data_IF_737730583308
#
_entry.id   IF_737730583308
#
_cell.length_a   1.000
_cell.length_b   1.000
_cell.length_c   1.000
_cell.angle_alpha   90.00
_cell.angle_beta   90.00
_cell.angle_gamma   90.00
#
_symmetry.space_group_name_H-M   'P 1'
#
loop_
_entity.id
_entity.type
_entity.pdbx_description
1 polymer ?
#
# COMPACT_ATOMS: atom_id res chain seq x y z
N UNK A 1 -7.80 30.77 28.48
CA UNK A 1 -7.41 31.76 27.84
C UNK A 1 -6.13 31.65 26.89
N UNK A 2 -4.91 31.83 27.65
CA UNK A 2 -3.89 31.24 26.71
C UNK A 2 -3.87 30.30 25.81
N UNK A 3 -4.24 28.78 26.70
CA UNK A 3 -4.86 27.75 25.64
C UNK A 3 -5.69 27.95 24.28
N UNK A 4 -6.64 28.77 24.43
CA UNK A 4 -7.88 29.22 23.38
C UNK A 4 -7.46 29.96 21.75
N UNK A 5 -6.32 30.87 22.76
CA UNK A 5 -6.03 31.76 21.78
C UNK A 5 -4.71 31.30 20.96
N UNK A 6 -4.07 30.62 21.42
CA UNK A 6 -3.09 29.49 20.67
C UNK A 6 -3.83 28.79 19.50
N UNK A 7 -4.65 28.31 20.08
CA UNK A 7 -5.43 27.47 19.33
C UNK A 7 -6.23 27.97 17.92
N UNK A 8 -6.97 29.33 18.26
CA UNK A 8 -7.48 30.25 16.94
C UNK A 8 -6.36 30.73 15.84
N UNK A 9 -5.00 30.57 16.35
CA UNK A 9 -3.73 31.28 15.86
C UNK A 9 -3.56 30.35 15.36
N UNK A 10 -3.17 28.94 15.44
CA UNK A 10 -3.29 27.83 14.52
C UNK A 10 -4.51 27.26 13.39
N UNK A 11 -5.43 27.87 13.80
CA UNK A 11 -6.62 27.75 12.54
C UNK A 11 -6.22 28.75 11.61
N UNK A 12 -6.07 29.81 11.96
CA UNK A 12 -6.16 31.03 10.93
C UNK A 12 -5.00 30.61 9.78
N UNK A 13 -3.75 30.33 10.86
CA UNK A 13 -2.76 29.68 10.05
C UNK A 13 -2.96 28.64 9.13
N UNK A 14 -3.18 27.48 9.48
CA UNK A 14 -4.04 26.55 8.54
C UNK A 14 -4.72 26.83 7.69
N UNK A 15 -5.56 27.73 7.71
CA UNK A 15 -6.89 28.14 7.02
C UNK A 15 -5.69 29.04 6.01
N UNK A 16 -5.15 29.53 6.11
CA UNK A 16 -3.84 31.01 5.24
C UNK A 16 -3.10 30.01 4.12
N UNK A 17 -2.69 28.49 5.18
CA UNK A 17 -2.00 27.52 3.66
C UNK A 17 -3.10 27.08 3.20
N UNK A 18 -4.42 26.62 3.28
CA UNK A 18 -5.05 26.17 2.54
C UNK A 18 -5.57 26.76 1.30
N UNK A 19 -5.60 28.65 1.70
CA UNK A 19 -5.50 29.49 0.40
C UNK A 19 -4.64 29.65 -0.22
N UNK A 20 -3.53 29.16 0.06
CA UNK A 20 -2.20 29.29 -0.79
C UNK A 20 -2.29 28.17 -1.19
N UNK A 21 -2.22 26.68 -1.22
CA UNK A 21 -2.85 25.78 -1.60
C UNK A 21 -3.40 25.98 -3.36
N UNK A 22 -4.39 26.51 -3.42
CA UNK A 22 -5.34 27.25 -4.28
C UNK A 22 -4.62 28.11 -5.65
N UNK A 23 -3.57 28.79 -5.33
CA UNK A 23 -2.54 29.36 -5.78
C UNK A 23 -1.14 28.67 -6.22
N UNK A 24 -1.01 28.61 -7.79
CA UNK A 24 -0.20 27.76 -8.21
C UNK A 24 1.31 28.21 -7.55
N UNK A 25 1.59 29.16 -7.71
CA UNK A 25 3.23 29.82 -7.01
C UNK A 25 3.34 29.79 -5.67
N UNK A 26 2.10 29.53 -4.74
CA UNK A 26 2.47 29.51 -2.85
C UNK A 26 2.32 27.60 -3.15
N UNK A 27 1.69 27.12 -4.05
CA UNK A 27 1.18 25.57 -3.57
C UNK A 27 1.91 24.37 -3.16
N UNK A 28 3.48 24.58 -3.09
CA UNK A 28 4.31 23.49 -3.25
C UNK A 28 4.68 23.74 -1.67
N UNK A 29 5.28 25.43 -1.04
CA UNK A 29 5.34 25.34 -0.26
C UNK A 29 3.84 25.42 0.99
N UNK A 30 2.71 25.52 0.57
CA UNK A 30 1.74 25.43 1.10
C UNK A 30 1.20 23.93 1.03
N UNK A 31 1.68 22.93 0.39
CA UNK A 31 1.33 21.19 0.19
C UNK A 31 2.63 20.59 1.33
N UNK A 32 4.03 21.42 1.42
CA UNK A 32 4.98 20.90 2.59
C UNK A 32 4.40 21.68 4.18
N UNK A 33 3.77 22.48 4.38
CA UNK A 33 3.87 22.60 5.08
C UNK A 33 2.63 22.17 6.11
N UNK A 34 1.60 22.14 5.46
CA UNK A 34 0.23 21.41 5.46
C UNK A 34 0.91 19.76 5.96
N UNK A 35 1.47 19.65 5.31
CA UNK A 35 1.54 17.75 5.23
C UNK A 35 2.33 17.51 6.78
N UNK A 36 3.51 18.28 7.20
CA UNK A 36 3.82 18.85 8.45
C UNK A 36 2.77 18.92 9.65
N UNK A 37 1.97 19.43 9.27
CA UNK A 37 0.87 19.64 10.44
C UNK A 37 -0.09 18.92 10.79
N UNK A 38 -0.23 17.56 9.54
CA UNK A 38 -1.32 16.62 10.10
C UNK A 38 -1.58 16.52 11.15
N UNK A 39 -0.40 16.03 11.97
CA UNK A 39 -0.48 15.16 13.19
C UNK A 39 -1.03 16.31 13.95
N UNK A 40 -0.42 17.53 14.08
CA UNK A 40 -0.60 18.85 15.41
C UNK A 40 -1.76 19.25 15.63
N UNK A 41 -2.76 19.26 14.02
CA UNK A 41 -4.14 19.79 13.97
C UNK A 41 -5.09 18.79 13.70
N UNK A 42 -5.61 18.12 14.47
CA UNK A 42 -6.90 17.22 14.32
C UNK A 42 -7.62 17.79 13.46
N UNK A 43 -8.54 18.96 13.33
CA UNK A 43 -9.13 19.74 12.29
C UNK A 43 -8.67 19.64 10.83
N UNK A 44 -7.35 19.35 10.84
CA UNK A 44 -7.37 19.63 9.59
C UNK A 44 -7.79 18.61 8.41
N UNK A 45 -8.54 18.01 8.45
CA UNK A 45 -9.11 16.81 6.98
C UNK A 45 -10.47 17.61 6.87
N UNK A 46 -11.22 17.84 8.09
CA UNK A 46 -12.68 18.67 7.96
C UNK A 46 -12.03 20.06 7.45
N UNK A 47 -11.25 20.68 7.82
CA UNK A 47 -10.87 21.85 6.85
C UNK A 47 -10.48 21.70 5.41
N UNK A 48 -9.36 21.21 5.04
CA UNK A 48 -9.08 20.49 3.60
C UNK A 48 -10.47 19.89 2.85
N UNK A 49 -11.02 19.44 3.32
CA UNK A 49 -12.50 18.89 2.54
C UNK A 49 -13.18 19.69 2.56
N UNK A 50 -13.95 20.85 3.24
CA UNK A 50 -15.08 21.76 3.18
C UNK A 50 -14.25 23.35 2.92
N UNK A 51 -12.88 23.58 2.88
CA UNK A 51 -12.54 24.21 2.20
C UNK A 51 -12.69 24.54 0.30
N UNK A 52 -13.47 25.41 -0.02
CA UNK A 52 -13.62 25.39 -1.77
C UNK A 52 -12.80 25.31 -2.75
N UNK A 53 -12.62 24.14 -3.29
CA UNK A 53 -11.57 23.55 -4.42
C UNK A 53 -9.72 22.79 -3.95
N UNK A 54 -9.69 22.73 -2.44
CA UNK A 54 -8.75 22.22 -1.84
C UNK A 54 -8.81 20.92 -2.52
N UNK A 55 -9.14 19.75 -2.48
CA UNK A 55 -9.19 18.30 -2.90
C UNK A 55 -9.56 18.58 -4.69
N UNK A 56 -9.58 19.57 -5.01
CA UNK A 56 -9.51 19.67 -6.55
C UNK A 56 -7.79 19.64 -6.82
N UNK A 57 -7.48 20.65 -6.45
CA UNK A 57 -5.97 20.76 -6.49
C UNK A 57 -5.51 19.35 -5.69
N UNK A 58 -5.26 19.10 -4.78
CA UNK A 58 -4.89 17.41 -4.70
C UNK A 58 -4.95 16.32 -5.64
N UNK A 59 -6.38 16.23 -6.18
CA UNK A 59 -6.58 15.40 -7.17
C UNK A 59 -5.44 15.94 -8.40
N UNK A 60 -5.75 17.67 -8.95
CA UNK A 60 -4.79 17.98 -10.33
C UNK A 60 -3.26 17.53 -9.60
N UNK A 61 -2.67 17.71 -8.79
CA UNK A 61 -1.47 17.44 -8.24
C UNK A 61 -1.08 15.83 -8.54
N UNK A 62 -2.13 14.94 -8.38
CA UNK A 62 -2.18 13.63 -8.77
C UNK A 62 -1.97 13.66 -10.28
N UNK A 63 -2.82 14.10 -10.96
CA UNK A 63 -3.18 13.63 -12.24
C UNK A 63 -2.13 14.36 -13.01
N UNK A 64 -1.59 15.78 -12.63
CA UNK A 64 -0.11 16.25 -13.26
C UNK A 64 0.98 15.12 -13.21
N UNK A 65 0.80 14.37 -12.32
CA UNK A 65 1.95 13.10 -12.36
C UNK A 65 1.88 12.05 -13.02
N UNK A 66 0.69 11.50 -13.44
CA UNK A 66 0.32 10.37 -14.75
C UNK A 66 1.35 10.58 -15.53
N UNK A 67 1.27 11.58 -16.39
CA UNK A 67 2.15 11.68 -17.99
C UNK A 67 3.93 11.60 -17.75
N UNK A 68 4.42 11.23 -16.32
CA UNK A 68 5.15 10.83 -16.10
C UNK A 68 5.82 9.69 -15.53
N UNK A 69 4.82 8.50 -15.66
CA UNK A 69 5.04 7.36 -14.87
C UNK A 69 5.54 6.18 -16.39
N UNK A 70 5.18 6.81 -17.57
CA UNK A 70 5.34 6.18 -18.38
C UNK A 70 5.25 7.29 -20.32
N UNK A 71 7.00 7.14 -20.30
CA UNK A 71 8.09 6.41 -20.05
C UNK A 71 8.21 6.81 -18.56
N UNK A 72 8.85 6.07 -17.35
CA UNK A 72 9.15 6.95 -16.08
C UNK A 72 10.34 7.69 -16.15
N UNK A 73 9.75 8.66 -15.89
CA UNK A 73 10.74 10.01 -16.10
C UNK A 73 10.81 11.18 -14.46
N UNK A 74 9.94 10.20 -13.28
CA UNK A 74 9.61 10.95 -12.48
C UNK A 74 11.09 11.28 -11.68
N UNK A 75 11.16 12.56 -11.40
CA UNK A 75 11.94 13.64 -10.51
C UNK A 75 11.73 13.43 -9.33
N UNK A 76 12.88 13.44 -8.64
CA UNK A 76 12.81 13.64 -7.20
C UNK A 76 12.01 14.59 -6.13
N UNK A 77 12.33 15.73 -7.26
CA UNK A 77 11.30 16.96 -6.64
C UNK A 77 9.62 16.70 -6.56
N UNK A 78 9.52 16.63 -7.90
CA UNK A 78 7.92 16.09 -8.26
C UNK A 78 7.16 15.50 -7.65
N UNK A 79 8.02 13.74 -7.26
CA UNK A 79 7.65 12.93 -6.46
C UNK A 79 6.96 13.44 -4.98
N UNK A 80 8.44 14.15 -4.49
CA UNK A 80 8.49 14.51 -3.41
C UNK A 80 7.36 15.50 -2.77
N UNK A 81 6.71 16.27 -3.88
CA UNK A 81 5.81 17.48 -4.03
C UNK A 81 4.47 16.78 -4.28
N UNK A 82 4.08 15.59 -5.04
CA UNK A 82 2.92 14.86 -5.14
C UNK A 82 2.93 14.11 -4.01
N UNK A 83 4.02 13.46 -3.02
CA UNK A 83 3.53 12.71 -2.09
C UNK A 83 3.41 13.61 -0.48
N UNK A 84 3.74 15.02 -0.71
CA UNK A 84 2.92 15.89 0.44
C UNK A 84 1.39 16.28 -0.27
N UNK A 85 0.70 15.97 -1.10
CA UNK A 85 -0.32 16.46 -1.49
C UNK A 85 -1.32 14.41 -0.89
N UNK A 86 -0.40 13.73 -1.54
CA UNK A 86 -1.08 12.30 -0.79
C UNK A 86 -0.73 12.43 0.52
N UNK A 87 -0.22 12.88 1.49
CA UNK A 87 0.01 13.14 2.94
C UNK A 87 -0.95 13.69 3.56
N UNK A 88 -1.65 14.45 3.16
CA UNK A 88 -3.05 14.92 3.04
C UNK A 88 -4.48 14.32 2.93
N UNK A 89 -4.28 14.00 1.37
CA UNK A 89 -5.25 12.43 1.24
C UNK A 89 -5.86 11.94 2.32
N UNK A 90 -4.62 10.73 2.63
CA UNK A 90 -4.46 9.93 3.86
C UNK A 90 -4.85 10.85 5.21
N UNK A 91 -4.71 11.81 5.62
CA UNK A 91 -5.38 12.91 6.70
C UNK A 91 -6.74 12.56 6.64
N UNK A 92 -6.97 13.07 4.96
CA UNK A 92 -8.61 12.80 4.92
C UNK A 92 -9.52 11.55 5.77
N UNK A 93 -8.65 10.69 4.58
CA UNK A 93 -9.01 9.19 4.42
C UNK A 93 -8.83 8.80 6.16
N UNK A 94 -8.30 9.28 7.03
CA UNK A 94 -7.45 8.80 8.07
C UNK A 94 -9.05 9.55 9.15
N UNK A 95 -9.69 10.74 8.92
CA UNK A 95 -10.64 11.63 9.80
C UNK A 95 -12.33 11.06 9.67
N UNK A 96 -13.07 10.71 10.71
CA UNK A 96 -14.47 9.69 10.76
C UNK A 96 -15.10 10.80 9.62
N UNK A 97 -14.89 11.87 10.28
CA UNK A 97 -16.04 12.93 9.58
C UNK A 97 -15.82 12.85 7.72
N UNK A 98 -14.51 12.63 7.36
CA UNK A 98 -14.31 12.89 5.99
C UNK A 98 -14.21 11.68 5.38
N UNK A 99 -13.95 10.55 6.30
CA UNK A 99 -13.56 9.40 5.14
C UNK A 99 -14.46 8.45 4.91
N UNK A 100 -15.69 8.69 4.82
CA UNK A 100 -17.01 8.22 4.04
C UNK A 100 -17.46 9.19 2.80
N UNK A 101 -17.13 10.45 2.88
CA UNK A 101 -17.59 11.25 1.36
C UNK A 101 -16.25 11.19 0.22
N UNK A 102 -14.84 10.71 1.14
CA UNK A 102 -14.06 10.53 0.51
C UNK A 102 -13.80 9.62 -0.35
N UNK A 103 -14.64 7.96 0.51
CA UNK A 103 -15.06 7.17 -0.71
C UNK A 103 -15.61 7.36 -1.75
N UNK A 104 -16.61 7.68 -0.83
CA UNK A 104 -18.01 8.17 -1.96
C UNK A 104 -17.66 8.85 -3.24
N UNK A 105 -17.00 9.64 -2.81
CA UNK A 105 -16.19 10.35 -4.28
C UNK A 105 -15.21 10.18 -4.95
N UNK A 106 -15.21 8.46 -4.97
CA UNK A 106 -13.69 7.60 -5.29
C UNK A 106 -12.72 8.25 -5.41
N UNK A 107 -12.44 8.74 -4.85
CA UNK A 107 -10.68 9.91 -4.69
C UNK A 107 -9.54 8.18 -4.71
N UNK A 108 -9.91 7.31 -4.01
CA UNK A 108 -8.71 6.41 -3.73
C UNK A 108 -8.13 5.74 -5.22
N UNK A 109 -9.28 5.85 -6.29
CA UNK A 109 -9.33 5.02 -7.49
C UNK A 109 -7.90 6.25 -8.90
N UNK A 110 -7.69 7.29 -8.13
CA UNK A 110 -6.87 7.98 -8.69
C UNK A 110 -5.24 7.71 -7.89
N UNK A 111 -5.23 7.09 -7.32
CA UNK A 111 -4.01 6.54 -6.70
C UNK A 111 -3.53 4.80 -7.27
N UNK A 112 -4.37 4.44 -8.07
CA UNK A 112 -4.13 2.97 -8.64
C UNK A 112 -3.24 3.29 -9.99
N UNK A 113 -3.03 4.08 -10.63
CA UNK A 113 -1.90 4.01 -11.69
C UNK A 113 -0.40 4.44 -10.64
N UNK A 114 -0.18 4.81 -9.78
CA UNK A 114 0.47 4.99 -9.08
C UNK A 114 1.12 3.46 -8.29
N UNK A 115 0.45 2.84 -7.59
CA UNK A 115 0.64 1.52 -7.29
C UNK A 115 0.64 0.43 -8.52
N UNK A 116 -0.03 0.53 -9.44
CA UNK A 116 0.57 0.15 -10.90
C UNK A 116 1.59 0.06 -12.03
N UNK A 117 2.34 1.12 -10.99
CA UNK A 117 3.93 1.41 -11.62
C UNK A 117 4.50 0.68 -11.62
N UNK A 118 5.69 0.05 -12.31
CA UNK A 118 6.62 -1.24 -12.24
C UNK A 118 7.87 -0.38 -12.57
N UNK A 119 8.42 1.14 -12.53
CA UNK A 119 9.53 1.29 -12.74
C UNK A 119 10.16 0.92 -11.01
N UNK A 120 11.14 0.57 -10.40
CA UNK A 120 12.04 0.85 -9.28
C UNK A 120 12.88 1.61 -8.83
N UNK A 121 12.95 3.09 -9.54
CA UNK A 121 13.31 4.06 -8.86
C UNK A 121 13.17 4.71 -8.34
N UNK A 122 13.94 5.22 -7.06
CA UNK A 122 13.19 5.41 -5.81
C UNK A 122 12.31 6.82 -6.09
N UNK A 123 11.90 7.36 -6.72
CA UNK A 123 10.98 8.51 -6.64
C UNK A 123 9.76 7.56 -7.02
N UNK A 124 9.48 6.22 -7.43
CA UNK A 124 8.24 6.11 -7.78
C UNK A 124 8.34 4.50 -6.85
N UNK A 125 9.49 4.84 -6.45
CA UNK A 125 8.96 3.58 -4.97
C UNK A 125 8.36 4.18 -3.51
N UNK A 126 8.72 5.89 -3.88
CA UNK A 126 8.23 6.63 -2.83
C UNK A 126 6.66 7.02 -2.75
N UNK A 127 6.51 7.11 -3.98
CA UNK A 127 5.16 7.39 -4.49
C UNK A 127 4.42 6.07 -4.40
N UNK A 128 4.71 5.33 -4.46
CA UNK A 128 3.81 3.99 -4.18
C UNK A 128 3.62 3.34 -2.43
N UNK A 129 4.70 3.77 -2.30
CA UNK A 129 4.53 4.14 -0.80
C UNK A 129 3.60 4.77 0.14
N UNK A 130 3.43 6.00 -0.61
CA UNK A 130 3.02 6.99 0.32
C UNK A 130 1.15 6.84 0.03
N UNK A 131 1.33 6.21 -1.67
CA UNK A 131 0.13 5.82 -2.25
C UNK A 131 -0.79 4.51 -1.26
N UNK A 132 0.19 3.82 -0.63
CA UNK A 132 -0.58 2.80 -0.23
C UNK A 132 -0.58 3.23 1.44
N UNK A 133 0.11 4.64 1.64
CA UNK A 133 -0.49 4.77 3.06
C UNK A 133 -1.70 5.27 3.16
N UNK A 134 -2.39 5.85 1.73
CA UNK A 134 -3.60 6.52 1.90
C UNK A 134 -4.78 5.40 1.90
N UNK A 135 -3.97 4.54 1.15
CA UNK A 135 -5.03 2.98 1.38
C UNK A 135 -5.49 2.23 2.76
N UNK A 136 -4.32 2.25 3.06
CA UNK A 136 -3.73 1.69 4.26
C UNK A 136 -4.43 2.39 5.55
N UNK A 137 -4.84 3.89 5.66
CA UNK A 137 -5.77 4.81 6.50
C UNK A 137 -7.14 4.19 6.92
N UNK A 138 -7.26 3.83 4.79
CA UNK A 138 -8.77 3.55 5.09
C UNK A 138 -8.89 2.03 5.21
N UNK A 139 -8.32 1.65 5.51
CA UNK A 139 -8.44 -0.34 6.03
C UNK A 139 -8.69 -0.17 7.30
N UNK A 140 -7.58 0.98 7.75
CA UNK A 140 -7.54 0.69 9.15
C UNK A 140 -8.49 1.22 10.62
N UNK A 141 -9.66 1.38 9.53
CA UNK A 141 -10.94 1.27 10.81
C UNK A 141 -11.73 0.73 10.77
N UNK A 142 -11.11 -0.81 10.19
CA UNK A 142 -12.40 -1.86 10.13
C UNK A 142 -13.74 -1.50 9.87
N UNK A 143 -13.79 -0.52 8.94
CA UNK A 143 -15.24 -0.44 7.99
C UNK A 143 -15.47 -1.15 6.80
N UNK A 144 -16.72 -1.89 7.12
CA UNK A 144 -16.91 -2.61 6.14
C UNK A 144 -17.17 -2.04 4.54
N UNK A 145 -17.82 -0.80 4.64
CA UNK A 145 -18.18 -0.11 3.35
C UNK A 145 -16.69 0.26 2.68
N UNK A 146 -15.96 0.46 3.17
CA UNK A 146 -14.36 0.12 2.94
C UNK A 146 -14.09 -0.57 2.42
N UNK A 147 -13.95 -1.88 2.72
CA UNK A 147 -13.70 -3.31 2.63
C UNK A 147 -14.86 -3.70 1.16
N UNK A 148 -15.96 -3.29 1.61
CA UNK A 148 -16.39 -3.53 0.10
C UNK A 148 -16.55 -2.82 -1.48
N UNK A 149 -15.80 -1.09 -1.18
CA UNK A 149 -15.58 -0.47 -2.06
C UNK A 149 -13.82 -1.25 -2.77
N UNK A 150 -13.23 -1.75 -1.79
CA UNK A 150 -12.03 -1.72 -2.06
C UNK A 150 -12.16 -3.22 -3.46
N UNK A 151 -12.85 -4.07 -2.59
CA UNK A 151 -12.71 -5.73 -3.04
C UNK A 151 -13.87 -5.33 -5.06
N UNK A 152 -14.33 -3.85 -5.10
CA UNK A 152 -14.83 -4.09 -6.29
C UNK A 152 -13.90 -3.52 -7.12
N UNK A 153 -12.87 -2.87 -7.10
CA UNK A 153 -11.85 -2.00 -7.43
C UNK A 153 -10.61 -2.33 -7.92
N UNK A 154 -10.50 -3.69 -7.58
CA UNK A 154 -9.59 -4.50 -8.04
C UNK A 154 -7.68 -3.96 -7.39
N UNK A 155 -8.16 -3.65 -5.62
CA UNK A 155 -6.90 -3.45 -5.50
C UNK A 155 -6.13 -4.78 -4.48
N UNK A 156 -6.39 -5.65 -4.72
CA UNK A 156 -6.05 -6.73 -4.16
C UNK A 156 -4.96 -7.66 -5.28
N UNK A 157 -5.59 -7.22 -6.50
CA UNK A 157 -4.14 -7.39 -7.75
C UNK A 157 -2.76 -6.33 -7.82
N UNK A 158 -3.24 -5.17 -7.52
CA UNK A 158 -2.56 -4.12 -7.41
C UNK A 158 -1.70 -3.95 -5.76
N UNK A 159 -2.25 -4.98 -4.49
CA UNK A 159 -1.41 -5.02 -3.60
C UNK A 159 -0.55 -6.15 -3.55
N UNK A 160 -0.89 -7.38 -4.36
CA UNK A 160 0.03 -8.56 -4.81
C UNK A 160 1.05 -7.89 -5.59
N UNK A 161 1.28 -7.23 -6.82
CA UNK A 161 2.12 -6.36 -7.29
C UNK A 161 3.19 -5.94 -6.69
N UNK A 162 2.54 -4.66 -6.23
CA UNK A 162 3.42 -3.83 -4.98
C UNK A 162 4.46 -5.64 -3.87
N UNK A 163 3.48 -6.20 -3.70
CA UNK A 163 4.31 -7.30 -2.46
C UNK A 163 5.29 -8.19 -3.51
N UNK A 164 5.31 -7.92 -4.58
CA UNK A 164 6.11 -9.13 -5.17
C UNK A 164 7.44 -7.86 -5.80
N UNK A 165 7.23 -6.80 -6.49
CA UNK A 165 8.16 -6.07 -6.94
C UNK A 165 9.10 -4.89 -5.94
N UNK A 166 8.28 -4.18 -5.14
CA UNK A 166 8.48 -3.22 -4.20
C UNK A 166 9.73 -3.58 -3.11
N UNK A 167 9.74 -2.82 -2.19
CA UNK A 167 10.87 -2.72 -1.25
C UNK A 167 10.18 -3.01 0.12
N UNK A 168 10.85 -3.94 1.04
CA UNK A 168 10.63 -4.18 2.10
C UNK A 168 9.59 -3.41 2.73
N UNK A 169 9.22 -2.10 3.02
CA UNK A 169 8.48 -1.35 3.95
C UNK A 169 7.07 -1.26 2.71
N UNK A 170 7.24 -1.50 1.67
CA UNK A 170 5.79 -1.44 0.58
C UNK A 170 5.18 -2.97 0.77
N UNK A 171 6.30 -3.70 0.89
CA UNK A 171 5.60 -4.93 0.91
C UNK A 171 4.56 -5.39 2.46
N UNK A 172 5.62 -4.86 3.28
CA UNK A 172 4.85 -4.89 4.74
C UNK A 172 3.46 -3.96 5.03
N UNK A 173 3.32 -2.88 4.11
CA UNK A 173 2.13 -2.07 3.62
C UNK A 173 0.89 -2.56 2.68
N UNK A 174 1.69 -3.42 1.84
CA UNK A 174 0.49 -4.01 1.02
C UNK A 174 -0.08 -5.39 1.85
N UNK A 175 0.84 -5.72 2.13
CA UNK A 175 0.48 -7.08 3.17
C UNK A 175 -0.23 -6.84 4.13
N UNK A 176 -0.05 -5.50 4.98
CA UNK A 176 -1.35 -5.26 6.16
C UNK A 176 -3.00 -4.80 5.26
N UNK A 177 -2.75 -4.18 4.29
CA UNK A 177 -3.95 -3.98 3.20
C UNK A 177 -4.91 -5.43 3.33
N UNK A 178 -4.06 -5.91 2.86
CA UNK A 178 -4.31 -7.50 2.30
C UNK A 178 -5.09 -8.42 3.54
N UNK A 179 -3.98 -7.74 4.36
CA UNK A 179 -4.34 -8.78 6.22
C UNK A 179 -5.89 -7.79 6.35
N UNK A 180 -5.62 -6.59 6.53
CA UNK A 180 -6.78 -6.19 6.77
C UNK A 180 -8.68 -6.84 5.77
N UNK A 181 -8.50 -6.72 4.52
CA UNK A 181 -9.43 -6.98 3.92
C UNK A 181 -9.38 -9.19 4.31
N UNK A 182 -8.62 -9.57 4.50
CA UNK A 182 -8.85 -10.91 5.05
C UNK A 182 -9.66 -11.09 6.44
N UNK A 183 -9.10 -9.92 7.39
CA UNK A 183 -9.97 -9.68 8.71
C UNK A 183 -11.45 -10.10 8.49
N UNK A 184 -11.79 -9.34 7.77
CA UNK A 184 -13.46 -8.95 7.60
C UNK A 184 -13.88 -10.64 6.40
N UNK A 185 -15.07 -10.88 7.30
CA UNK A 185 -15.65 -12.25 6.20
C UNK A 185 -15.92 -11.71 5.07
N UNK A 186 -16.78 -10.68 4.55
CA UNK A 186 -16.52 -10.52 2.76
C UNK A 186 -15.10 -10.60 2.13
N UNK A 187 -14.34 -10.11 2.90
CA UNK A 187 -13.13 -10.10 1.97
C UNK A 187 -12.76 -11.41 1.89
N UNK A 188 -12.63 -12.33 2.83
CA UNK A 188 -12.40 -13.71 3.18
C UNK A 188 -12.88 -14.60 2.27
N UNK A 189 -14.31 -14.58 2.13
CA UNK A 189 -14.90 -15.13 1.40
C UNK A 189 -14.96 -14.86 0.07
N UNK A 190 -14.68 -13.55 -0.07
CA UNK A 190 -14.17 -13.34 -1.92
C UNK A 190 -12.76 -13.73 -2.38
N UNK A 191 -11.58 -13.88 -1.33
CA UNK A 191 -10.27 -14.30 -1.61
C UNK A 191 -10.73 -15.82 -1.77
N UNK A 192 -11.12 -16.59 -0.79
CA UNK A 192 -11.11 -17.95 -0.91
C UNK A 192 -12.63 -18.69 -1.90
N UNK A 193 -13.44 -17.63 -2.63
CA UNK A 193 -14.28 -17.78 -3.55
C UNK A 193 -13.91 -18.86 -5.16
N UNK A 194 -12.77 -18.69 -5.47
CA UNK A 194 -11.89 -19.12 -6.58
C UNK A 194 -10.80 -19.71 -6.03
N UNK A 195 -9.97 -20.97 -7.06
CA UNK A 195 -8.52 -21.53 -6.30
C UNK A 195 -8.28 -20.48 -6.89
N UNK A 196 -8.23 -19.13 -8.05
CA UNK A 196 -7.20 -18.81 -8.85
C UNK A 196 -7.17 -17.14 -7.44
N UNK A 197 -8.02 -16.90 -7.02
CA UNK A 197 -8.03 -16.05 -5.89
C UNK A 197 -7.29 -16.20 -4.92
N UNK A 198 -7.29 -17.04 -4.31
CA UNK A 198 -7.07 -17.93 -3.44
C UNK A 198 -5.26 -17.99 -3.87
N UNK A 199 -5.33 -19.06 -4.50
CA UNK A 199 -3.39 -18.79 -5.10
C UNK A 199 -3.08 -18.33 -5.45
N UNK A 200 -3.42 -17.17 -5.54
CA UNK A 200 -2.48 -15.83 -6.64
C UNK A 200 -2.53 -15.22 -5.22
N UNK A 201 -3.29 -14.82 -3.84
CA UNK A 201 -2.75 -14.79 -2.47
C UNK A 201 -1.69 -15.82 -1.67
N UNK A 202 -1.48 -16.66 -1.57
CA UNK A 202 -1.16 -17.33 -1.11
C UNK A 202 0.38 -17.81 -1.39
N UNK A 203 0.01 -17.92 -2.77
CA UNK A 203 1.32 -18.69 -3.49
C UNK A 203 2.49 -17.01 -3.19
N UNK A 204 1.96 -16.00 -3.35
CA UNK A 204 3.02 -14.78 -2.82
C UNK A 204 3.24 -14.43 -1.81
N UNK A 205 1.97 -14.52 -0.95
CA UNK A 205 2.68 -14.51 0.82
C UNK A 205 3.38 -15.98 0.69
N UNK A 206 4.19 -16.65 0.04
CA UNK A 206 4.84 -18.22 0.39
C UNK A 206 6.14 -17.46 0.00
N UNK A 207 6.28 -16.73 -1.43
CA UNK A 207 7.21 -16.25 -1.91
C UNK A 207 7.88 -14.73 -1.06
N UNK A 208 7.01 -14.50 -0.17
CA UNK A 208 7.54 -13.42 0.78
C UNK A 208 8.01 -14.16 2.13
N UNK A 209 7.99 -15.46 2.07
CA UNK A 209 8.45 -16.15 3.39
C UNK A 209 9.76 -16.83 2.48
N UNK A 210 9.94 -17.00 1.55
CA UNK A 210 11.05 -17.60 1.25
C UNK A 210 11.89 -16.59 0.83
N UNK A 211 11.79 -15.25 0.27
CA UNK A 211 12.73 -14.79 -0.08
C UNK A 211 12.95 -15.18 -2.07
N UNK A 212 12.52 -15.96 -2.33
CA UNK A 212 11.96 -16.05 -3.53
C UNK A 212 11.05 -15.50 -4.67
N UNK A 213 11.25 -14.42 -5.00
CA UNK A 213 10.66 -13.40 -5.90
C UNK A 213 10.17 -13.40 -7.44
N UNK A 214 10.14 -15.33 -7.63
CA UNK A 214 9.76 -16.13 -8.64
C UNK A 214 8.54 -16.94 -8.33
N UNK A 215 7.53 -16.59 -8.80
CA UNK A 215 6.37 -17.23 -8.58
C UNK A 215 6.62 -18.54 -9.31
N UNK A 216 7.13 -19.57 -9.35
CA UNK A 216 6.98 -20.97 -10.63
C UNK A 216 5.48 -21.04 -10.65
N UNK A 217 4.66 -20.66 -11.58
CA UNK A 217 3.18 -21.14 -11.72
C UNK A 217 3.25 -22.75 -11.67
N UNK A 218 2.89 -22.76 -10.94
CA UNK A 218 2.46 -24.66 -11.01
C UNK A 218 1.87 -24.87 -11.60
N UNK A 219 1.45 -24.86 -13.41
CA UNK A 219 0.95 -25.14 -14.46
C UNK A 219 0.99 -26.76 -14.10
N UNK A 220 -0.08 -27.49 -13.70
CA UNK A 220 -0.65 -28.72 -13.79
C UNK A 220 -0.12 -29.57 -15.31
N UNK A 221 0.50 -30.10 -15.70
CA UNK A 221 0.74 -30.89 -16.43
C UNK A 221 1.82 -32.13 -16.46
N UNK A 222 1.66 -32.99 -16.34
CA UNK A 222 1.92 -34.57 -16.47
C UNK A 222 2.99 -34.74 -17.09
N UNK A 223 4.14 -35.77 -16.23
CA UNK A 223 5.11 -36.38 -16.04
C UNK A 223 5.67 -36.84 -17.86
N UNK A 224 7.05 -36.80 -18.00
CA UNK A 224 8.07 -38.15 -18.19
C UNK A 224 9.42 -37.47 -18.42
N UNK A 225 10.00 -38.52 -16.91
CA UNK A 225 11.69 -38.59 -16.83
C UNK A 225 12.34 -38.40 -18.06
N UNK A 226 13.64 -38.29 -17.28
CA UNK A 226 14.93 -38.64 -17.58
C UNK A 226 15.92 -38.03 -17.28
N UNK A 227 17.10 -38.98 -16.38
CA UNK A 227 18.43 -38.66 -15.92
C UNK A 227 19.10 -37.96 -16.60
N UNK A 228 20.17 -37.81 -15.84
CA UNK A 228 21.13 -37.07 -16.12
C UNK A 228 22.22 -37.05 -16.84
N UNK A 229 23.11 -36.74 -17.92
CA UNK A 229 24.13 -36.61 -17.99
C UNK A 229 25.16 -35.34 -18.04
N UNK A 230 26.49 -35.64 -17.31
CA UNK A 230 27.52 -34.35 -17.88
C UNK A 230 28.05 -33.64 -18.86
N UNK A 231 28.38 -32.70 -18.51
CA UNK A 231 28.95 -31.52 -19.03
C UNK A 231 29.46 -32.06 -20.80
N UNK A 232 29.57 -31.23 -21.54
CA UNK A 232 30.08 -30.13 -22.68
C UNK A 232 29.79 -28.76 -22.88
N UNK A 233 31.22 -27.98 -22.62
CA UNK A 233 30.91 -26.48 -23.16
C UNK A 233 30.85 -26.69 -24.90
N UNK A 234 30.31 -25.61 -25.87
CA UNK A 234 29.93 -25.28 -26.89
C UNK A 234 31.11 -24.17 -27.01
N UNK A 235 31.80 -23.57 -28.19
CA UNK A 235 32.12 -22.80 -28.29
C UNK A 235 31.51 -21.57 -29.42
N UNK A 236 31.10 -20.77 -29.22
CA UNK A 236 30.48 -19.63 -29.66
C UNK A 236 30.69 -19.21 -30.85
N UNK A 237 29.75 -19.13 -31.90
CA UNK A 237 30.29 -18.79 -33.81
C UNK A 237 30.21 -17.53 -33.78
N UNK A 238 31.32 -17.25 -34.55
CA UNK A 238 31.72 -15.62 -34.98
C UNK A 238 30.52 -14.36 -35.88
N UNK A 239 29.40 -15.15 -36.16
CA UNK A 239 28.68 -14.95 -36.81
C UNK A 239 27.19 -14.07 -35.54
N UNK A 240 27.24 -14.60 -34.62
CA UNK A 240 26.52 -14.08 -32.98
C UNK A 240 27.24 -12.77 -32.99
N UNK A 241 28.01 -12.65 -32.69
CA UNK A 241 28.64 -11.61 -32.42
C UNK A 241 28.81 -10.13 -33.67
N UNK A 242 28.61 -10.21 -34.77
CA UNK A 242 28.60 -9.25 -35.94
C UNK A 242 27.21 -8.64 -35.73
N UNK A 243 26.18 -9.83 -35.41
CA UNK A 243 24.68 -9.43 -35.48
C UNK A 243 24.77 -8.45 -34.05
N UNK A 244 24.94 -8.80 -33.17
CA UNK A 244 24.90 -7.70 -32.13
C UNK A 244 25.39 -6.38 -32.21
N UNK A 245 26.57 -6.06 -33.02
CA UNK A 245 27.36 -4.88 -32.71
C UNK A 245 26.34 -4.10 -34.33
N UNK A 246 25.64 -5.26 -35.00
CA UNK A 246 24.64 -4.13 -35.90
C UNK A 246 23.25 -3.46 -34.94
N UNK A 247 23.13 -4.13 -34.01
CA UNK A 247 21.97 -3.74 -33.18
C UNK A 247 22.27 -2.75 -32.31
N UNK A 248 23.57 -2.77 -32.04
CA UNK A 248 23.53 -1.33 -31.39
C UNK A 248 24.10 -0.31 -32.35
N UNK A 249 24.35 -0.52 -33.19
CA UNK A 249 24.50 1.11 -34.20
C UNK A 249 23.21 1.68 -34.77
N UNK A 250 22.28 0.89 -34.55
CA UNK A 250 21.19 1.24 -35.28
C UNK A 250 20.40 1.39 -33.65
N UNK A 251 20.21 1.30 -32.76
CA UNK A 251 20.43 1.76 -31.19
C UNK A 251 21.06 3.36 -30.99
N UNK A 252 22.24 3.44 -31.47
CA UNK A 252 22.61 5.08 -31.45
C UNK A 252 22.21 6.62 -32.35
N UNK A 253 21.74 5.46 -33.78
CA UNK A 253 20.84 6.59 -34.64
C UNK A 253 19.94 6.88 -34.31
N UNK A 254 18.86 6.45 -33.30
CA UNK A 254 17.87 7.14 -32.44
C UNK A 254 17.58 8.05 -31.77
N UNK A 255 18.55 8.05 -30.75
CA UNK A 255 18.63 9.31 -29.66
C UNK A 255 18.39 10.28 -30.03
N UNK A 256 18.71 11.07 -31.37
CA UNK A 256 18.45 12.52 -31.97
C UNK A 256 16.47 12.75 -31.57
N UNK A 257 15.99 11.72 -31.80
CA UNK A 257 14.68 12.00 -32.04
C UNK A 257 14.02 11.54 -30.83
N UNK A 258 14.25 10.84 -29.97
CA UNK A 258 13.84 10.58 -28.80
C UNK A 258 13.86 11.62 -27.72
N UNK A 259 14.99 12.98 -28.11
CA UNK A 259 15.46 14.23 -27.14
C UNK A 259 14.28 15.08 -27.73
N UNK A 260 13.81 15.19 -29.01
CA UNK A 260 12.94 16.30 -29.63
C UNK A 260 11.67 15.60 -28.77
N UNK A 261 11.01 14.47 -28.85
CA UNK A 261 9.72 13.95 -28.42
C UNK A 261 9.91 14.82 -27.21
N UNK A 262 10.97 14.21 -26.11
CA UNK A 262 10.99 14.67 -24.90
C UNK A 262 10.67 16.32 -24.65
N UNK A 263 11.03 17.27 -25.70
CA UNK A 263 11.08 18.38 -25.58
C UNK A 263 9.68 19.21 -26.23
N UNK A 264 9.13 18.29 -26.89
CA UNK A 264 7.70 18.46 -27.09
C UNK A 264 6.57 18.71 -26.40
N UNK A 265 6.96 17.31 -25.42
CA UNK A 265 6.07 16.83 -24.10
C UNK A 265 6.59 17.74 -23.00
N UNK A 266 7.25 18.91 -22.90
CA UNK A 266 7.76 19.83 -22.02
C UNK A 266 6.76 21.21 -22.18
N UNK A 267 6.69 21.05 -23.66
CA UNK A 267 6.48 22.39 -23.92
C UNK A 267 4.49 22.26 -23.98
N UNK A 268 3.94 20.89 -24.35
CA UNK A 268 2.52 20.96 -23.57
C UNK A 268 2.14 21.17 -22.72
N UNK A 269 3.12 20.61 -21.84
CA UNK A 269 2.64 20.48 -20.10
C UNK A 269 2.82 21.90 -19.70
N UNK A 270 3.74 22.61 -20.28
CA UNK A 270 3.83 24.89 -20.00
C UNK A 270 2.37 25.47 -20.23
N UNK A 271 2.13 24.85 -21.44
CA UNK A 271 0.90 25.49 -22.07
C UNK A 271 -0.54 24.76 -22.03
N UNK A 272 -0.31 23.82 -21.37
CA UNK A 272 -1.72 23.61 -20.29
C UNK A 272 -1.78 24.43 -18.73
N UNK A 273 -0.79 24.08 -18.56
CA UNK A 273 -0.54 24.88 -16.96
C UNK A 273 -1.07 26.30 -17.00
N UNK A 274 -0.45 26.87 -18.41
CA UNK A 274 -0.95 28.61 -19.13
C UNK A 274 -2.78 28.56 -19.22
N UNK A 275 -3.21 27.75 -20.01
CA UNK A 275 -4.43 27.49 -20.45
C UNK A 275 -5.37 27.47 -18.67
N UNK A 276 -4.69 26.45 -17.58
CA UNK A 276 -5.97 26.60 -16.57
C UNK A 276 -5.27 27.90 -15.66
N UNK A 277 -4.51 28.95 -15.68
CA UNK A 277 -4.45 29.95 -15.06
C UNK A 277 -5.42 30.85 -15.25
N UNK A 278 -5.88 31.18 -16.74
CA UNK A 278 -6.58 31.50 -17.15
C UNK A 278 -8.38 31.16 -16.94
N UNK A 279 -8.19 29.63 -16.75
CA UNK A 279 -10.06 29.92 -16.39
C UNK A 279 -10.25 30.37 -14.47
N UNK A 280 -9.42 30.49 -14.50
CA UNK A 280 -9.50 30.87 -12.61
C UNK A 280 -9.34 32.14 -12.43
N UNK A 281 -9.36 33.63 -13.48
CA UNK A 281 -9.60 34.68 -13.53
C UNK A 281 -10.88 35.02 -13.68
N UNK A 282 -11.92 33.92 -13.90
CA UNK A 282 -13.33 35.04 -14.37
C UNK A 282 -13.65 35.47 -12.89
N UNK A 283 -14.03 36.90 -12.62
CA UNK A 283 -14.57 37.64 -11.78
C UNK A 283 -16.13 36.88 -10.78
N UNK A 284 -16.12 36.56 -9.96
CA UNK A 284 -17.58 36.41 -8.87
C UNK A 284 -17.76 37.64 -8.43
N UNK A 285 -19.20 38.46 -9.37
CA UNK A 285 -19.76 39.16 -8.66
C UNK A 285 -20.52 38.66 -7.25
N UNK A 286 -20.47 39.23 -5.94
CA UNK A 286 -20.72 38.72 -4.72
C UNK A 286 -21.90 39.49 -4.65
N UNK A 287 -22.86 38.85 -4.53
CA UNK A 287 -23.96 39.29 -4.17
C UNK A 287 -24.27 38.80 -2.75
N UNK A 288 -24.44 40.15 -1.82
CA UNK A 288 -24.78 39.39 -0.07
C UNK A 288 -26.07 39.00 0.39
N UNK A 289 -25.96 38.02 1.18
CA UNK A 289 -26.85 37.40 2.02
C UNK A 289 -27.13 37.69 3.38
N UNK A 290 -28.02 38.15 3.59
CA UNK A 290 -28.28 38.71 5.14
C UNK A 290 -28.53 38.26 6.14
N UNK A 291 -27.90 38.46 7.61
CA UNK A 291 -28.44 37.35 8.36
C UNK A 291 -29.58 36.98 9.00
N UNK A 292 -29.77 36.15 9.98
CA UNK A 292 -30.93 35.42 10.67
C UNK A 292 -30.06 34.46 12.05
N UNK A 293 -29.98 35.68 12.89
CA UNK A 293 -29.73 35.25 14.45
C UNK A 293 -31.03 34.41 15.16
N UNK A 294 -30.80 33.29 15.45
CA UNK A 294 -31.68 32.88 16.49
C UNK A 294 -31.08 31.69 17.71
N UNK A 295 -31.13 32.44 18.98
CA UNK A 295 -30.61 31.83 20.04
C UNK A 295 -31.19 30.10 20.33
N UNK A 296 -30.10 29.90 20.85
CA UNK A 296 -30.45 28.84 21.71
C UNK A 296 -29.33 27.85 22.70
N UNK A 297 -29.58 28.45 23.83
CA UNK A 297 -28.68 27.63 24.83
C UNK A 297 -29.12 26.24 25.45
N UNK A 298 -28.43 25.44 25.29
CA UNK A 298 -28.46 24.24 26.17
C UNK A 298 -26.92 23.68 26.95
N UNK A 299 -26.68 23.37 28.28
CA UNK A 299 -25.32 22.70 28.66
C UNK A 299 -25.21 21.55 28.65
N UNK A 300 -23.95 20.60 28.31
CA UNK A 300 -23.38 20.04 29.21
C UNK A 300 -24.51 19.12 30.40
N UNK A 301 -23.51 17.59 29.68
CA UNK A 301 -22.89 16.18 31.05
C UNK A 301 -21.85 15.73 29.87
N UNK A 302 -21.24 15.95 30.96
CA UNK A 302 -19.69 14.78 31.10
C UNK A 302 -20.10 13.06 31.00
N UNK A 303 -19.72 12.16 30.63
CA UNK A 303 -18.80 11.07 31.40
C UNK A 303 -17.17 10.33 30.87
N UNK A 304 -16.92 10.63 31.74
CA UNK A 304 -15.47 10.12 31.43
C UNK A 304 -15.28 8.04 30.86
N UNK A 305 -13.82 8.41 30.35
CA UNK A 305 -13.55 6.75 30.21
C UNK A 305 -12.14 6.29 29.39
N UNK A 306 -11.35 6.62 30.01
CA UNK A 306 -10.04 6.50 29.66
C UNK A 306 -9.27 5.26 29.56
N UNK A 307 -8.75 5.43 28.49
CA UNK A 307 -7.77 3.71 28.36
C UNK A 307 -6.73 4.41 27.10
N UNK A 308 -5.17 4.30 27.27
CA UNK A 308 -4.34 3.94 26.93
C UNK A 308 -4.06 2.90 26.04
N UNK A 309 -2.92 3.31 25.12
CA UNK A 309 -1.95 2.20 24.26
C UNK A 309 -1.50 2.26 22.91
N UNK A 310 -0.22 2.77 22.61
CA UNK A 310 0.53 2.56 21.78
C UNK A 310 0.64 2.63 20.04
N UNK A 311 0.77 4.03 19.87
CA UNK A 311 0.97 4.58 18.62
C UNK A 311 1.96 3.79 17.89
N UNK A 312 1.72 3.72 16.24
CA UNK A 312 3.03 3.49 15.59
C UNK A 312 3.31 4.93 15.19
N UNK A 313 4.23 5.17 15.43
CA UNK A 313 4.72 6.55 14.60
C UNK A 313 6.20 6.08 13.70
N UNK A 314 5.85 6.59 12.55
CA UNK A 314 7.18 6.42 11.88
C UNK A 314 8.64 7.59 11.85
N UNK A 315 9.34 7.56 12.08
CA UNK A 315 10.05 8.06 12.58
C UNK A 315 10.64 9.91 11.88
N UNK A 316 10.53 10.82 13.12
CA UNK A 316 11.27 12.35 12.66
C UNK A 316 12.19 12.74 12.82
N UNK A 317 12.75 13.14 11.89
CA UNK A 317 14.65 13.77 12.05
C UNK A 317 15.16 13.23 10.88
N UNK A 318 16.19 13.35 10.65
CA UNK A 318 16.85 15.10 10.38
C UNK A 318 16.94 15.44 8.87
N UNK A 319 16.76 16.38 8.37
CA UNK A 319 17.07 16.88 7.20
C UNK A 319 17.61 18.31 7.62
N UNK A 320 19.43 17.37 7.37
CA UNK A 320 20.23 18.28 7.56
C UNK A 320 20.96 18.54 6.16
N UNK A 321 20.37 19.46 5.19
CA UNK A 321 21.68 19.76 3.85
C UNK A 321 22.94 19.91 4.01
N UNK A 322 23.93 19.18 3.59
CA UNK A 322 25.25 19.95 3.02
C UNK A 322 25.41 20.61 2.05
N UNK A 323 26.15 22.15 1.86
CA UNK A 323 26.58 22.65 0.52
C UNK A 323 27.25 21.90 -0.06
N UNK A 324 27.47 22.66 -1.12
CA UNK A 324 28.64 21.37 -2.39
C UNK A 324 29.96 21.44 -1.53
N UNK A 325 30.51 20.56 -1.93
CA UNK A 325 32.16 20.12 -1.84
C UNK A 325 32.32 19.04 -3.23
N UNK A 326 33.16 19.44 -3.75
CA UNK A 326 34.24 18.34 -4.72
C UNK A 326 34.45 16.96 -4.18
N UNK A 327 34.84 16.32 -4.29
CA UNK A 327 35.41 14.92 -4.54
C UNK A 327 35.08 13.59 -5.00
N UNK A 328 36.05 13.11 -5.47
CA UNK A 328 35.69 11.90 -6.16
C UNK A 328 36.02 10.29 -5.45
N UNK A 329 35.03 9.21 -6.45
CA UNK A 329 35.62 7.90 -6.16
C UNK A 329 35.07 7.37 -5.37
N UNK A 330 34.42 5.93 -5.48
CA UNK A 330 34.29 4.83 -4.69
C UNK A 330 33.02 4.49 -3.98
N UNK A 331 32.73 3.02 -4.55
CA UNK A 331 32.09 2.05 -3.86
C UNK A 331 30.67 1.90 -3.78
N UNK A 332 29.57 1.18 -4.93
CA UNK A 332 28.63 0.75 -4.94
C UNK A 332 28.60 -0.57 -4.44
N UNK A 333 28.25 -0.33 -2.93
CA UNK A 333 27.71 -1.64 -2.03
C UNK A 333 26.46 -2.20 -2.05
N UNK A 334 26.18 -2.99 -2.75
CA UNK A 334 25.10 -3.86 -3.18
C UNK A 334 24.72 -4.13 -1.76
N UNK A 335 23.36 -3.73 -0.85
CA UNK A 335 23.34 -4.75 0.82
C UNK A 335 22.41 -5.93 0.12
N UNK A 336 23.37 -7.10 0.22
CA UNK A 336 22.60 -8.09 0.37
C UNK A 336 22.20 -8.44 1.50
N UNK A 337 20.73 -8.06 1.77
CA UNK A 337 20.15 -8.49 2.57
C UNK A 337 19.93 -10.44 2.42
N UNK A 338 19.64 -10.97 3.86
CA UNK A 338 19.04 -12.20 4.13
C UNK A 338 17.85 -12.23 3.72
N UNK A 339 17.62 -13.22 2.83
CA UNK A 339 16.69 -13.40 2.19
C UNK A 339 15.39 -13.85 2.62
N UNK A 340 15.24 -13.51 3.85
CA UNK A 340 14.63 -14.30 5.13
C UNK A 340 13.25 -12.69 5.35
N UNK A 341 12.07 -12.45 5.69
CA UNK A 341 11.17 -11.35 5.66
C UNK A 341 11.42 -10.64 6.98
N UNK A 342 11.46 -9.39 7.11
CA UNK A 342 11.67 -8.92 8.58
C UNK A 342 10.50 -9.22 9.27
N UNK A 343 10.64 -9.30 10.77
CA UNK A 343 9.29 -9.54 11.73
C UNK A 343 8.31 -8.71 11.71
N UNK A 344 8.58 -7.88 10.99
CA UNK A 344 6.51 -6.85 11.06
C UNK A 344 6.26 -7.45 10.13
N UNK A 345 6.67 -7.46 8.64
CA UNK A 345 6.49 -8.31 7.63
C UNK A 345 5.79 -10.14 7.98
N UNK A 346 7.00 -10.84 8.23
CA UNK A 346 6.36 -12.11 8.82
C UNK A 346 4.82 -12.45 9.81
N UNK A 347 4.89 -10.96 10.42
CA UNK A 347 3.82 -10.91 11.67
C UNK A 347 2.26 -11.07 10.60
N UNK A 348 2.82 -10.05 10.00
CA UNK A 348 1.60 -9.44 8.69
C UNK A 348 0.78 -11.39 7.99
N UNK A 349 1.97 -11.38 7.51
CA UNK A 349 1.98 -13.09 6.50
C UNK A 349 1.32 -13.90 7.28
N UNK A 350 1.49 -14.31 8.89
CA UNK A 350 0.96 -15.07 9.71
C UNK A 350 -0.52 -15.21 10.22
N UNK A 351 -0.42 -13.74 10.00
CA UNK A 351 -2.47 -13.30 10.28
C UNK A 351 -3.26 -13.34 8.80
N UNK A 352 -2.55 -13.46 7.96
CA UNK A 352 -2.96 -13.85 6.99
C UNK A 352 -3.46 -15.31 6.57
N UNK A 353 -2.43 -16.05 7.16
CA UNK A 353 -2.49 -17.65 6.87
C UNK A 353 -3.87 -17.88 8.15
N UNK A 354 -3.36 -17.42 9.38
CA UNK A 354 -4.76 -17.49 10.22
C UNK A 354 -5.77 -17.70 9.83
N UNK A 355 -6.08 -16.51 9.31
CA UNK A 355 -7.43 -16.13 8.72
C UNK A 355 -7.52 -16.86 7.72
N UNK A 356 -7.24 -17.13 6.26
CA UNK A 356 -7.27 -17.97 5.46
C UNK A 356 -7.86 -19.62 6.24
N UNK A 357 -7.58 -19.84 6.99
CA UNK A 357 -7.51 -21.42 7.82
C UNK A 357 -8.83 -21.15 8.47
N UNK A 358 -9.74 -20.01 8.74
CA UNK A 358 -10.79 -19.76 9.42
C UNK A 358 -11.95 -20.47 8.17
N UNK A 359 -11.51 -20.25 7.11
CA UNK A 359 -12.48 -20.83 5.72
C UNK A 359 -12.27 -22.02 5.44
N UNK A 360 -13.52 -23.11 5.67
CA UNK A 360 -13.39 -24.60 5.25
C UNK A 360 -12.29 -24.80 3.77
N UNK A 361 -12.59 -24.33 2.86
CA UNK A 361 -11.91 -24.34 1.61
C UNK A 361 -10.08 -23.83 1.75
N UNK A 362 -9.95 -22.89 2.15
CA UNK A 362 -8.76 -22.27 2.37
C UNK A 362 -8.41 -23.14 3.45
N UNK A 363 -8.52 -23.55 4.85
CA UNK A 363 -8.07 -24.45 5.52
C UNK A 363 -7.66 -25.97 4.99
N UNK A 364 -8.62 -26.43 3.84
CA UNK A 364 -8.63 -27.82 3.05
C UNK A 364 -7.04 -27.61 2.42
N UNK A 365 -6.82 -26.26 1.37
CA UNK A 365 -5.86 -26.04 0.38
C UNK A 365 -4.74 -25.96 1.33
N UNK A 366 -4.95 -25.22 2.23
CA UNK A 366 -3.43 -24.51 2.93
C UNK A 366 -2.62 -25.98 3.78
N UNK A 367 -3.47 -27.17 3.89
CA UNK A 367 -2.58 -28.15 4.40
C UNK A 367 -1.59 -28.92 3.37
N UNK A 368 -1.69 -28.56 2.26
CA UNK A 368 -0.58 -28.38 0.77
C UNK A 368 -0.12 -27.44 0.19
N UNK A 369 -0.28 -26.23 0.65
CA UNK A 369 0.33 -25.31 0.07
C UNK A 369 1.08 -24.31 0.81
N UNK A 370 1.56 -24.74 1.95
CA UNK A 370 2.30 -23.77 3.58
C UNK A 370 3.10 -24.14 3.19
N UNK A 371 4.14 -22.56 3.71
CA UNK A 371 5.59 -22.68 3.45
C UNK A 371 6.59 -23.76 4.21
N UNK A 372 7.11 -24.01 3.92
CA UNK A 372 7.83 -25.03 4.96
C UNK A 372 8.58 -24.28 5.87
N UNK A 373 8.99 -22.72 5.93
CA UNK A 373 9.55 -22.60 7.00
C UNK A 373 8.40 -22.37 7.74
N UNK A 374 6.70 -22.32 7.62
CA UNK A 374 6.07 -21.90 8.74
C UNK A 374 5.77 -23.29 9.29
N UNK A 375 5.83 -23.93 8.84
CA UNK A 375 5.52 -25.50 8.87
C UNK A 375 6.41 -26.26 9.75
N UNK A 376 7.63 -25.80 9.92
CA UNK A 376 8.96 -26.28 10.60
C UNK A 376 9.19 -24.86 10.66
N UNK A 377 8.92 -24.02 12.07
CA UNK A 377 8.78 -23.14 12.60
C UNK A 377 10.27 -22.72 13.23
N UNK A 378 11.14 -24.15 13.56
CA UNK A 378 12.45 -24.01 14.22
C UNK A 378 13.45 -23.20 13.88
N UNK A 379 13.67 -23.07 13.02
CA UNK A 379 14.25 -21.76 11.89
C UNK A 379 14.25 -20.77 11.92
N UNK A 380 12.30 -20.36 11.84
CA UNK A 380 12.31 -18.93 12.01
C UNK A 380 12.71 -18.54 13.64
N UNK A 381 12.55 -19.25 14.87
CA UNK A 381 12.12 -19.17 15.93
C UNK A 381 13.70 -19.02 15.94
N UNK A 382 14.77 -20.19 15.51
CA UNK A 382 16.24 -19.71 15.96
C UNK A 382 16.77 -18.41 15.12
N UNK A 383 16.65 -17.87 14.28
CA UNK A 383 16.92 -16.44 13.69
C UNK A 383 16.27 -15.48 14.20
N UNK A 384 15.36 -15.94 15.44
CA UNK A 384 14.64 -14.67 16.49
C UNK A 384 13.46 -13.81 15.92
N UNK A 385 13.27 -14.55 14.72
CA UNK A 385 12.36 -13.78 14.19
C UNK A 385 10.66 -13.99 14.73
N UNK A 386 10.33 -14.88 15.78
CA UNK A 386 9.21 -14.84 16.24
C UNK A 386 9.42 -14.86 17.31
N UNK A 387 9.69 -13.23 17.92
CA UNK A 387 10.19 -12.42 18.77
C UNK A 387 8.83 -12.37 20.23
N UNK A 388 7.76 -12.24 18.92
CA UNK A 388 6.77 -12.01 20.22
C UNK A 388 5.66 -13.14 20.58
N UNK A 389 4.96 -13.24 21.52
CA UNK A 389 4.21 -13.92 22.52
C UNK A 389 2.94 -14.39 21.17
N UNK A 390 2.44 -13.35 20.54
CA UNK A 390 0.75 -12.95 19.81
C UNK A 390 1.32 -13.77 18.50
N UNK A 391 2.72 -13.60 17.72
CA UNK A 391 3.08 -14.13 17.07
C UNK A 391 3.01 -15.69 16.72
N UNK A 392 3.64 -15.82 17.74
CA UNK A 392 4.01 -17.21 18.01
C UNK A 392 2.28 -18.25 17.95
N UNK A 393 1.70 -17.91 18.91
CA UNK A 393 0.07 -18.02 19.19
C UNK A 393 -0.44 -18.12 17.97
N UNK A 394 -0.84 -17.39 16.85
CA UNK A 394 -1.17 -17.14 16.19
C UNK A 394 -0.34 -18.42 15.05
N UNK A 395 0.48 -18.45 15.03
CA UNK A 395 1.35 -19.56 13.77
C UNK A 395 0.92 -21.08 14.27
N UNK A 396 0.93 -21.22 16.43
CA UNK A 396 0.62 -22.54 16.62
C UNK A 396 -0.68 -23.01 16.20
N UNK A 397 -2.19 -21.78 16.65
CA UNK A 397 -3.46 -21.83 16.03
C UNK A 397 -3.60 -21.94 14.58
N UNK A 398 -2.61 -21.22 13.75
CA UNK A 398 -2.49 -21.75 12.12
C UNK A 398 -2.33 -23.41 11.75
N UNK A 399 -0.82 -23.89 12.62
CA UNK A 399 -0.80 -24.79 12.52
C UNK A 399 -1.47 -26.46 12.64
N UNK A 400 -2.53 -26.01 13.99
CA UNK A 400 -3.59 -27.04 14.52
C UNK A 400 -4.76 -26.60 13.75
N UNK A 401 -5.22 -25.54 13.18
CA UNK A 401 -6.34 -25.58 11.73
C UNK A 401 -6.22 -26.50 10.57
N UNK A 402 -4.69 -26.60 10.19
CA UNK A 402 -3.91 -27.32 9.04
C UNK A 402 -3.62 -28.74 9.48
N UNK A 403 -3.60 -29.07 10.96
CA UNK A 403 -3.20 -30.31 11.23
C UNK A 403 -2.09 -30.89 11.36
N UNK A 404 -0.85 -29.99 11.71
CA UNK A 404 0.45 -29.67 12.07
C UNK A 404 0.73 -30.01 13.81
N UNK A 405 -0.58 -30.50 14.18
CA UNK A 405 -0.08 -30.57 15.75
C UNK A 405 1.03 -30.63 16.19
N UNK A 406 2.33 -31.71 16.05
CA UNK A 406 3.48 -31.84 16.66
C UNK A 406 4.16 -30.67 16.16
N UNK A 407 4.04 -29.84 15.24
CA UNK A 407 4.90 -28.58 15.05
C UNK A 407 4.25 -27.55 15.95
N UNK A 408 2.90 -27.35 16.20
CA UNK A 408 2.12 -26.37 17.30
C UNK A 408 2.59 -26.99 18.41
N UNK A 409 2.99 -27.77 18.73
CA UNK A 409 3.30 -28.51 20.13
C UNK A 409 4.22 -27.96 20.54
N UNK A 410 6.11 -27.85 19.27
CA UNK A 410 6.81 -27.15 19.64
C UNK A 410 7.45 -25.63 19.58
N UNK A 411 5.78 -25.16 19.31
CA UNK A 411 6.16 -23.37 19.60
C UNK A 411 5.70 -23.17 21.15
N UNK A 412 5.08 -24.59 22.01
CA UNK A 412 4.66 -24.22 23.49
C UNK A 412 3.72 -23.59 23.64
N UNK A 413 2.87 -23.20 22.69
CA UNK A 413 1.55 -22.66 23.09
C UNK A 413 0.47 -23.36 23.53
N UNK A 414 0.09 -23.25 25.41
CA UNK A 414 -0.59 -24.27 25.83
C UNK A 414 -2.51 -23.54 25.29
N UNK A 415 -2.91 -22.75 25.10
CA UNK A 415 -3.90 -21.94 25.10
C UNK A 415 -4.69 -22.05 23.32
N UNK A 416 -4.08 -22.98 22.69
CA UNK A 416 -4.56 -23.49 21.35
C UNK A 416 -6.19 -23.78 21.52
N UNK A 417 -7.25 -23.00 21.05
CA UNK A 417 -8.20 -23.72 20.46
C UNK A 417 -8.85 -24.28 20.08
N UNK A 418 -8.88 -25.67 20.22
CA UNK A 418 -9.32 -27.27 19.31
C UNK A 418 -9.99 -26.68 18.25
N UNK A 419 -10.16 -27.20 16.91
CA UNK A 419 -11.41 -26.70 16.36
C UNK A 419 -12.61 -27.57 16.78
N UNK A 420 -13.54 -26.46 16.47
CA UNK A 420 -14.78 -27.17 17.02
C UNK A 420 -15.11 -28.25 15.68
N UNK A 421 -15.34 -29.68 16.22
CA UNK A 421 -16.17 -30.41 15.40
C UNK A 421 -17.73 -29.79 14.79
N UNK A 422 -17.00 -30.10 13.20
CA UNK A 422 -18.51 -29.88 11.68
C UNK A 422 -19.86 -30.56 12.40
N UNK A 423 -20.70 -29.57 12.90
CA UNK A 423 -22.48 -30.88 12.91
C UNK A 423 -22.20 -31.73 11.66
N UNK A 424 -22.04 -33.14 11.76
CA UNK A 424 -22.12 -34.56 10.83
C UNK A 424 -23.68 -34.02 10.14
N UNK A 425 -23.51 -34.18 8.56
CA UNK A 425 -24.90 -34.04 8.42
C UNK A 425 -25.84 -35.60 8.97
N UNK A 426 -26.55 -35.21 9.69
CA UNK A 426 -27.72 -36.78 9.97
C UNK A 426 -28.11 -37.53 8.87
N UNK A 427 -28.21 -38.54 8.45
CA UNK A 427 -28.52 -39.72 7.74
C UNK A 427 -29.76 -39.43 7.49
N UNK A 428 -30.46 -39.05 6.07
CA UNK A 428 -31.68 -38.40 6.17
C UNK A 428 -32.55 -39.84 6.39
N UNK A 429 -33.48 -40.45 7.31
CA UNK A 429 -34.36 -41.39 7.42
C UNK A 429 -35.12 -41.25 5.61
N UNK A 430 -34.82 -42.62 5.03
CA UNK A 430 -35.27 -42.95 4.07
C UNK A 430 -37.09 -43.52 4.30
N UNK A 431 -38.30 -43.16 4.48
CA UNK A 431 -39.51 -43.12 4.50
C UNK A 431 -39.61 -44.34 3.18
N UNK A 432 -39.95 -45.88 3.18
CA UNK A 432 -40.59 -45.95 2.44
C UNK A 432 -41.86 -45.69 1.98
N UNK A 433 -41.65 -45.62 0.65
CA UNK A 433 -43.40 -45.12 0.13
C UNK A 433 -43.99 -46.46 -0.14
N UNK A 434 -44.90 -46.42 0.79
CA UNK A 434 -46.21 -47.66 0.79
C UNK A 434 -47.29 -47.40 -0.88
#
# INVERSE_FOLDING_TARGET
MDHDEEDVAQARAVQQLVSWLMRPQTRDQALLELSKRRESFPDLAPCLWHSFGAMAVLLQEIAATYPLLSPPCLAAHVSNRVCNALALLQCVASHSATRLPFLQAHIPLFLYPFLASESQCRPVEYLRLTSLGVIGALVKVDDRDVINFLLGTEVIPLCLRVMEIGTELSKTVATFIVQKILLDDVGLDYICATADRFFAVTGLLGALVTGSTRIAVAGAGSHRSRSAVVAAEPQQHPQQQQQQQQQQQQQQQQQPHHCQLQQQCHQHLDEHQHLNSHLYQRPQELEPYQQGQQHGHRQVQHEDGHMHGQIMQPPARAAASPSVGSEAGGGGGSGGGSGLPSQRLLKHIIRCYLRLSDNPRGCSALRSCLPEMLVSPAAAAAAGLLTDEATRKWLAQLLMNVGFSDSAAALGAPDVVQPQPQPQPQPQAYSPRT
#
